data_IF_741239895040
#
_entry.id   IF_741239895040
#
_cell.length_a   1.000
_cell.length_b   1.000
_cell.length_c   1.000
_cell.angle_alpha   90.00
_cell.angle_beta   90.00
_cell.angle_gamma   90.00
#
_symmetry.space_group_name_H-M   'P 1'
#
loop_
_entity.id
_entity.type
_entity.pdbx_description
1 polymer ?
#
# COMPACT_ATOMS: atom_id res chain seq x y z
N UNK A 1 -9.19 -44.43 23.70
CA UNK A 1 -8.22 -44.77 22.62
C UNK A 1 -8.20 -44.58 20.99
N UNK A 2 -7.46 -43.96 20.08
CA UNK A 2 -7.69 -44.30 19.00
C UNK A 2 -7.05 -45.67 18.62
N UNK A 3 -8.36 -46.16 17.31
CA UNK A 3 -7.51 -47.19 17.17
C UNK A 3 -6.62 -47.69 15.77
N UNK A 4 -6.09 -48.44 15.94
CA UNK A 4 -4.81 -48.81 14.51
C UNK A 4 -5.24 -48.09 13.82
N UNK A 5 -6.24 -48.14 13.12
CA UNK A 5 -6.91 -47.64 12.09
C UNK A 5 -6.79 -46.24 11.66
N UNK A 6 -7.94 -45.96 12.75
CA UNK A 6 -7.38 -44.46 12.99
C UNK A 6 -6.05 -43.45 13.45
N UNK A 7 -5.14 -44.40 13.81
CA UNK A 7 -3.64 -43.72 13.98
C UNK A 7 -3.28 -43.78 12.58
N UNK A 8 -3.19 -44.84 11.90
CA UNK A 8 -2.38 -45.07 10.26
C UNK A 8 -3.57 -44.04 9.47
N UNK A 9 -4.68 -43.83 9.30
CA UNK A 9 -5.54 -42.66 8.73
C UNK A 9 -5.01 -41.03 9.24
N UNK A 10 -5.05 -41.10 10.41
CA UNK A 10 -4.46 -39.96 10.86
C UNK A 10 -2.75 -39.40 10.34
N UNK A 11 -2.04 -40.47 10.27
CA UNK A 11 -0.68 -40.52 9.72
C UNK A 11 -0.66 -39.98 8.36
N UNK A 12 -1.58 -40.94 7.58
CA UNK A 12 -1.47 -40.83 5.53
C UNK A 12 -1.90 -39.13 5.60
N UNK A 13 -3.20 -38.80 6.18
CA UNK A 13 -3.75 -37.20 5.98
C UNK A 13 -2.70 -36.35 6.39
N UNK A 14 -1.82 -36.33 7.02
CA UNK A 14 -0.59 -35.42 7.51
C UNK A 14 0.07 -35.83 6.58
N UNK A 15 0.49 -36.88 6.16
CA UNK A 15 1.63 -36.64 4.54
C UNK A 15 1.01 -36.20 3.68
N UNK A 16 0.17 -36.40 3.45
CA UNK A 16 -1.10 -35.76 1.73
C UNK A 16 -0.82 -34.03 2.66
N UNK A 17 -1.02 -34.10 3.28
CA UNK A 17 -1.27 -32.53 4.08
C UNK A 17 -0.07 -31.20 4.07
N UNK A 18 1.28 -32.12 4.22
CA UNK A 18 2.32 -31.94 3.83
C UNK A 18 2.64 -32.10 2.50
N UNK A 19 2.49 -32.92 1.83
CA UNK A 19 2.97 -32.92 0.39
C UNK A 19 2.21 -31.79 -0.55
N UNK A 20 1.11 -31.57 -0.29
CA UNK A 20 0.19 -30.51 -0.88
C UNK A 20 0.72 -29.17 -0.64
N UNK A 21 1.21 -28.75 1.13
CA UNK A 21 1.92 -27.73 1.83
C UNK A 21 2.89 -27.27 0.80
N UNK A 22 4.18 -28.61 0.92
CA UNK A 22 5.35 -28.41 -0.24
C UNK A 22 5.14 -27.65 -1.34
N UNK A 23 4.14 -28.38 -1.97
CA UNK A 23 3.66 -28.27 -3.44
C UNK A 23 2.88 -26.83 -3.78
N UNK A 24 2.50 -26.14 -2.82
CA UNK A 24 1.62 -25.10 -2.57
C UNK A 24 2.73 -23.50 -2.89
N UNK A 25 2.61 -22.80 -3.81
CA UNK A 25 3.26 -21.26 -4.35
C UNK A 25 3.14 -20.81 -2.79
N UNK A 26 4.34 -19.78 -2.74
CA UNK A 26 4.07 -18.54 -1.14
C UNK A 26 2.30 -17.76 -1.50
N UNK A 27 2.02 -17.77 -2.17
CA UNK A 27 0.85 -16.84 -2.58
C UNK A 27 -0.91 -18.32 -2.10
N UNK A 28 -0.30 -19.36 -2.55
CA UNK A 28 -1.32 -20.35 -2.09
C UNK A 28 -1.27 -20.80 -0.38
N UNK A 29 -0.22 -20.74 -0.13
CA UNK A 29 0.00 -21.03 1.29
C UNK A 29 0.01 -19.81 2.28
N UNK A 30 -0.43 -18.47 1.62
CA UNK A 30 -1.22 -17.47 2.82
C UNK A 30 -2.93 -17.62 2.38
N UNK A 31 -2.73 -18.06 1.38
CA UNK A 31 -4.44 -18.12 1.19
C UNK A 31 -5.17 -19.39 2.13
N UNK A 32 -4.79 -20.43 2.11
CA UNK A 32 -4.50 -21.50 2.64
C UNK A 32 -4.67 -21.31 4.33
N UNK A 33 -3.86 -20.45 5.08
CA UNK A 33 -3.63 -20.09 6.10
C UNK A 33 -4.76 -20.08 7.08
N UNK A 34 -5.59 -20.10 7.78
CA UNK A 34 -6.67 -19.74 8.42
C UNK A 34 -7.26 -18.32 8.86
N UNK A 35 -5.65 -18.21 9.30
CA UNK A 35 -5.44 -16.65 10.35
C UNK A 35 -4.85 -15.59 9.21
N UNK A 36 -4.87 -15.80 7.99
CA UNK A 36 -4.92 -14.81 6.58
C UNK A 36 -6.04 -14.29 5.98
N UNK A 37 -6.97 -15.42 6.16
CA UNK A 37 -8.35 -15.59 5.57
C UNK A 37 -8.99 -14.16 6.30
N UNK A 38 -9.22 -14.42 7.73
CA UNK A 38 -9.60 -13.43 8.72
C UNK A 38 -9.26 -12.15 8.73
N UNK A 39 -8.17 -11.47 8.56
CA UNK A 39 -8.04 -10.22 8.33
C UNK A 39 -8.86 -9.25 8.09
N UNK A 40 -9.18 -8.68 8.76
CA UNK A 40 -9.62 -7.17 8.00
C UNK A 40 -8.70 -6.36 7.54
N UNK A 41 -8.92 -5.52 6.45
CA UNK A 41 -8.35 -4.57 5.98
C UNK A 41 -7.91 -3.27 6.63
N UNK A 42 -6.90 -3.27 7.60
CA UNK A 42 -6.63 -1.82 7.90
C UNK A 42 -7.80 -0.50 7.89
N UNK A 43 -8.05 0.22 8.59
CA UNK A 43 -9.67 0.81 8.72
C UNK A 43 -10.84 0.52 7.87
N UNK A 44 -11.13 -0.89 7.75
CA UNK A 44 -12.27 -1.61 6.63
C UNK A 44 -12.97 -1.25 8.08
N UNK A 45 -13.04 -1.72 9.40
CA UNK A 45 -13.73 -2.31 10.86
C UNK A 45 -14.44 -0.91 11.44
N UNK A 46 -13.32 0.35 11.27
CA UNK A 46 -13.36 1.55 12.10
C UNK A 46 -13.02 0.51 13.96
N UNK A 47 -11.96 -0.26 13.53
CA UNK A 47 -11.59 -0.72 14.49
C UNK A 47 -9.89 -0.68 14.12
N UNK A 48 -9.14 -0.86 15.20
CA UNK A 48 -7.36 -0.78 14.41
C UNK A 48 -6.42 0.61 14.65
N UNK A 49 -5.54 0.67 14.23
CA UNK A 49 -5.13 1.47 14.64
C UNK A 49 -4.41 2.68 13.68
N UNK A 50 -4.99 2.68 12.42
CA UNK A 50 -4.96 3.49 11.23
C UNK A 50 -6.04 3.78 10.33
N UNK A 51 -5.94 4.80 9.88
CA UNK A 51 -6.85 5.59 8.83
C UNK A 51 -6.24 5.38 7.47
N UNK A 52 -7.00 4.74 6.92
CA UNK A 52 -6.81 4.50 5.45
C UNK A 52 -7.28 5.12 3.72
N UNK A 53 -6.60 5.94 3.60
CA UNK A 53 -6.76 6.67 2.63
C UNK A 53 -6.53 6.26 0.94
N UNK A 54 -7.83 6.08 0.20
CA UNK A 54 -7.84 5.10 -1.10
C UNK A 54 -7.15 6.19 -1.72
N UNK A 55 -6.13 6.28 -3.17
CA UNK A 55 -5.95 7.34 -4.08
C UNK A 55 -6.48 6.45 -5.41
N UNK A 56 -6.35 5.15 -5.40
CA UNK A 56 -6.65 4.54 -6.25
C UNK A 56 -7.62 3.41 -6.37
N UNK A 57 -8.22 2.43 -7.26
CA UNK A 57 -8.86 1.08 -7.29
C UNK A 57 -8.58 0.20 -7.16
N UNK A 58 -8.57 -0.83 -6.62
CA UNK A 58 -7.83 -1.73 -5.80
C UNK A 58 -7.22 -2.99 -7.72
N UNK A 59 -8.36 -2.91 -7.80
CA UNK A 59 -8.33 -3.55 -9.76
C UNK A 59 -7.11 -3.06 -10.73
N UNK A 60 -6.80 -1.76 -10.94
CA UNK A 60 -5.88 -1.75 -11.22
C UNK A 60 -4.03 -2.39 -10.96
N UNK A 61 -4.16 -2.64 -9.88
CA UNK A 61 -3.18 -3.54 -9.45
C UNK A 61 -3.55 -5.04 -9.39
N UNK A 62 -1.79 -5.82 -9.56
CA UNK A 62 -1.82 -7.29 -9.43
C UNK A 62 -1.36 -7.55 -8.49
N UNK A 63 0.12 -6.86 -7.52
CA UNK A 63 0.85 -7.01 -6.51
C UNK A 63 0.91 -5.84 -5.91
N UNK A 64 0.71 -6.46 -4.36
CA UNK A 64 0.83 -4.87 -3.55
C UNK A 64 2.15 -5.17 -2.39
N UNK A 65 2.71 -4.26 -2.07
CA UNK A 65 3.75 -3.79 -0.96
C UNK A 65 3.41 -2.91 -0.08
N UNK A 66 3.75 -2.78 1.08
CA UNK A 66 3.75 -1.66 2.18
C UNK A 66 4.84 -1.37 2.35
N UNK A 67 5.43 -0.16 2.48
CA UNK A 67 6.62 0.63 3.12
C UNK A 67 6.21 2.03 3.93
N UNK A 68 6.91 1.75 5.16
CA UNK A 68 6.73 2.74 6.03
C UNK A 68 7.82 4.46 5.90
N UNK A 69 7.26 5.50 5.38
CA UNK A 69 7.30 6.51 5.39
C UNK A 69 7.85 7.82 6.40
N UNK A 70 9.11 8.05 7.15
CA UNK A 70 9.18 8.50 8.36
C UNK A 70 9.48 7.45 9.47
N UNK A 71 9.20 8.31 10.63
CA UNK A 71 9.41 7.19 11.78
C UNK A 71 8.48 5.50 11.53
N UNK A 72 9.08 4.49 12.66
CA UNK A 72 8.44 3.36 11.66
C UNK A 72 7.18 2.81 12.46
N UNK A 73 6.12 2.84 11.48
CA UNK A 73 4.79 3.08 11.90
C UNK A 73 3.73 3.78 11.53
N UNK A 74 4.46 5.15 11.77
CA UNK A 74 3.50 6.25 11.94
C UNK A 74 2.53 6.44 10.69
N UNK A 75 3.26 6.32 9.33
CA UNK A 75 2.76 6.47 7.84
C UNK A 75 3.56 5.70 7.27
N UNK A 76 2.52 4.69 6.60
CA UNK A 76 2.46 3.78 5.43
C UNK A 76 2.22 3.92 3.96
N UNK A 77 2.71 3.60 3.13
CA UNK A 77 2.54 3.56 1.95
C UNK A 77 2.26 2.55 1.58
N UNK A 78 1.24 1.79 0.97
CA UNK A 78 0.46 0.90 0.02
C UNK A 78 0.69 1.10 -1.49
N UNK A 79 2.18 0.24 -1.98
CA UNK A 79 1.86 0.73 -3.21
C UNK A 79 1.90 -0.55 -4.04
N UNK A 80 0.72 -0.45 -5.13
CA UNK A 80 1.11 -1.50 -5.70
C UNK A 80 1.14 -1.49 -7.38
N UNK A 81 2.09 -2.88 -7.93
CA UNK A 81 2.20 -2.84 -9.58
C UNK A 81 0.82 -3.20 -10.45
N UNK A 82 0.97 -2.05 -11.42
CA UNK A 82 0.12 -2.06 -12.42
C UNK A 82 0.47 -3.42 -13.62
N UNK A 83 -0.74 -4.04 -14.34
CA UNK A 83 -0.18 -4.52 -15.52
C UNK A 83 0.55 -4.44 -16.31
N UNK A 84 1.22 -3.05 -16.66
CA UNK A 84 2.05 -2.21 -17.58
C UNK A 84 3.51 -2.40 -16.93
N UNK A 85 3.47 -3.18 -15.20
CA UNK A 85 4.55 -3.16 -14.92
C UNK A 85 4.84 -1.91 -13.72
N UNK A 86 4.63 -1.13 -14.32
CA UNK A 86 4.61 0.61 -13.49
C UNK A 86 4.24 0.09 -11.72
N UNK A 87 4.63 0.55 -11.30
CA UNK A 87 4.78 1.21 -9.64
C UNK A 87 3.63 1.94 -8.93
N UNK A 88 2.06 1.85 -8.34
CA UNK A 88 1.71 3.33 -8.17
C UNK A 88 1.16 3.20 -6.82
N UNK A 89 0.81 4.51 -6.24
CA UNK A 89 0.30 4.39 -4.91
C UNK A 89 -1.16 4.39 -4.73
N UNK A 90 -1.51 3.05 -4.06
CA UNK A 90 -2.98 2.39 -3.71
C UNK A 90 -4.08 3.17 -2.52
N UNK A 91 -3.14 3.73 -1.55
CA UNK A 91 -3.24 3.99 -0.77
C UNK A 91 -2.47 4.57 0.21
N UNK A 92 -3.08 5.15 1.28
CA UNK A 92 -2.11 5.72 2.81
C UNK A 92 -2.64 5.08 3.80
N UNK A 93 -1.52 4.74 5.01
CA UNK A 93 -2.00 4.49 6.19
C UNK A 93 -1.26 5.51 7.65
N UNK A 94 -2.24 6.48 7.84
CA UNK A 94 -1.90 7.45 9.14
C UNK A 94 -2.49 6.60 10.05
N UNK A 95 -1.40 6.45 11.26
CA UNK A 95 -1.57 6.62 12.39
C UNK A 95 -2.43 7.37 13.46
N UNK A 96 -3.64 6.41 14.04
CA UNK A 96 -4.72 7.51 14.49
C UNK A 96 -4.14 8.35 15.72
N UNK A 97 -3.01 8.10 16.25
CA UNK A 97 -2.32 9.64 17.12
C UNK A 97 -1.67 10.18 16.42
N UNK A 98 -1.82 10.54 14.63
CA UNK A 98 -1.04 10.74 13.68
C UNK A 98 -2.00 12.08 13.48
N UNK A 99 -3.52 11.86 13.02
CA UNK A 99 -4.59 12.22 12.42
C UNK A 99 -5.73 11.97 13.59
N UNK A 100 -6.56 12.72 13.22
CA UNK A 100 -8.56 12.86 13.40
C UNK A 100 -9.02 12.76 13.02
N UNK A 101 -10.10 12.56 12.72
CA UNK A 101 -11.79 13.43 12.02
C UNK A 101 -12.11 14.36 12.40
N UNK A 102 -12.35 15.33 11.11
CA UNK A 102 -12.65 16.51 11.46
C UNK A 102 -14.23 16.78 10.84
N UNK A 103 -15.06 17.12 11.17
CA UNK A 103 -16.79 16.07 10.15
C UNK A 103 -16.32 15.23 9.18
N UNK A 104 -16.03 15.49 7.58
CA UNK A 104 -16.27 14.39 6.95
C UNK A 104 -14.81 13.86 6.16
N UNK A 105 -13.92 14.77 6.77
CA UNK A 105 -12.30 14.71 6.21
C UNK A 105 -11.39 14.70 7.22
N UNK A 106 -10.17 13.97 7.20
CA UNK A 106 -9.04 13.77 7.81
C UNK A 106 -8.13 15.38 7.86
N UNK A 107 -7.96 15.08 9.54
CA UNK A 107 -6.79 16.01 9.71
C UNK A 107 -5.44 15.83 10.15
N UNK A 108 -4.09 15.96 9.66
CA UNK A 108 -2.82 15.67 10.27
C UNK A 108 -2.20 16.72 11.49
N UNK A 109 -2.14 15.61 12.52
CA UNK A 109 -1.65 16.42 14.12
C UNK A 109 -0.39 16.19 13.75
N UNK A 110 0.82 15.52 13.29
CA UNK A 110 2.32 15.69 12.68
C UNK A 110 2.29 16.33 11.65
N UNK A 111 3.59 16.74 11.53
CA UNK A 111 3.93 17.41 10.65
C UNK A 111 3.70 16.86 9.25
N UNK A 112 4.48 15.29 9.76
CA UNK A 112 4.29 14.21 8.54
C UNK A 112 3.22 14.19 7.70
N UNK A 113 2.38 13.90 8.60
CA UNK A 113 0.63 13.71 8.39
C UNK A 113 0.25 15.32 7.74
N UNK A 114 0.57 15.97 8.08
CA UNK A 114 -0.06 17.20 7.37
C UNK A 114 0.76 17.47 5.82
N UNK A 115 1.74 17.29 5.75
CA UNK A 115 2.64 17.21 4.33
C UNK A 115 2.03 16.26 3.25
N UNK A 116 1.69 15.01 4.09
CA UNK A 116 0.98 14.09 2.93
C UNK A 116 0.00 14.36 2.56
N UNK A 117 -0.92 15.03 3.57
CA UNK A 117 -2.04 15.41 3.12
C UNK A 117 -2.60 16.38 2.13
N UNK A 118 -1.50 17.60 2.40
CA UNK A 118 -1.54 19.07 1.77
C UNK A 118 -0.72 18.16 0.28
N UNK A 119 -0.19 17.10 -0.05
CA UNK A 119 0.60 16.71 -1.38
C UNK A 119 -0.63 16.08 -2.15
N UNK A 120 -1.65 15.50 -1.64
CA UNK A 120 -2.92 14.87 -2.09
C UNK A 120 -3.54 15.93 -3.39
N UNK A 121 -4.20 15.29 -4.46
CA UNK A 121 -4.90 16.05 -5.06
C UNK A 121 -6.45 16.56 -5.02
N UNK A 122 -6.39 16.03 -3.71
CA UNK A 122 -8.24 16.57 -3.04
C UNK A 122 -7.99 15.92 -1.39
N UNK A 123 -8.72 16.74 -0.80
CA UNK A 123 -8.95 16.70 0.63
C UNK A 123 -9.71 15.11 0.54
N UNK A 124 -8.81 14.11 1.44
CA UNK A 124 -9.53 13.04 1.83
C UNK A 124 -11.13 13.24 2.81
N UNK A 125 -12.28 12.18 1.66
CA UNK A 125 -13.82 12.19 2.36
C UNK A 125 -13.78 11.05 3.10
N UNK A 126 -14.27 10.91 3.81
CA UNK A 126 -14.73 9.26 4.82
C UNK A 126 -16.03 8.90 3.80
N UNK A 127 -15.80 7.37 3.54
CA UNK A 127 -16.38 6.42 2.93
C UNK A 127 -16.96 5.76 3.36
N UNK A 128 -16.21 4.97 4.65
CA UNK A 128 -16.98 4.23 5.19
C UNK A 128 -16.02 3.65 6.57
N UNK A 129 -16.68 3.46 7.94
CA UNK A 129 -15.60 3.19 9.12
C UNK A 129 -14.51 3.95 9.51
N UNK A 130 -12.62 3.80 9.02
CA UNK A 130 -11.46 4.68 9.14
C UNK A 130 -11.63 4.98 7.81
N UNK A 131 -11.97 4.50 6.16
CA UNK A 131 -11.84 4.57 4.75
C UNK A 131 -11.97 5.78 4.13
N UNK A 132 -11.37 6.64 3.71
CA UNK A 132 -11.08 7.64 3.20
C UNK A 132 -10.87 7.86 1.79
N UNK A 133 -11.35 8.32 0.66
CA UNK A 133 -10.79 8.36 -0.48
C UNK A 133 -10.11 9.80 -0.84
N UNK A 134 -9.16 10.02 -1.78
CA UNK A 134 -8.64 10.79 -1.98
C UNK A 134 -7.99 11.03 -3.64
N UNK A 135 -7.85 11.81 -4.03
CA UNK A 135 -7.15 12.18 -5.61
C UNK A 135 -5.62 11.73 -5.16
N UNK A 136 -4.44 11.55 -5.97
CA UNK A 136 -3.48 11.33 -5.80
C UNK A 136 -2.38 12.48 -5.86
N UNK A 137 -2.48 13.38 -7.08
CA UNK A 137 -1.76 14.51 -7.28
C UNK A 137 -3.09 15.59 -7.46
N UNK A 138 -2.44 16.71 -7.38
CA UNK A 138 -3.03 17.99 -7.54
C UNK A 138 -3.22 17.83 -9.44
N UNK A 139 -4.31 18.32 -9.96
CA UNK A 139 -4.40 18.45 -11.08
C UNK A 139 -4.00 20.11 -11.51
N UNK A 140 -2.37 20.00 -12.46
CA UNK A 140 -2.16 21.46 -12.85
C UNK A 140 -2.76 21.84 -13.70
N UNK A 141 -3.35 22.57 -14.35
CA UNK A 141 -3.47 23.43 -15.44
C UNK A 141 -2.21 23.22 -16.33
N UNK A 142 -2.19 22.92 -17.92
CA UNK A 142 -1.27 22.70 -18.70
C UNK A 142 -0.72 24.28 -19.33
N UNK A 143 -1.28 25.40 -19.16
CA UNK A 143 -0.89 26.74 -19.22
C UNK A 143 0.25 27.08 -18.24
N UNK A 144 0.14 26.40 -16.95
CA UNK A 144 0.60 26.17 -15.77
C UNK A 144 1.87 25.15 -15.99
N UNK A 145 2.12 24.70 -16.78
CA UNK A 145 2.95 23.88 -17.28
C UNK A 145 4.41 24.26 -18.01
N UNK A 146 5.66 23.93 -17.69
CA UNK A 146 6.31 23.29 -17.02
C UNK A 146 6.38 24.06 -15.51
N UNK A 147 5.79 22.73 -14.68
CA UNK A 147 6.21 23.42 -12.81
C UNK A 147 7.68 23.63 -12.85
N UNK A 148 7.55 23.63 -11.83
CA UNK A 148 9.26 24.49 -10.75
C UNK A 148 10.00 22.80 -10.79
N UNK A 149 8.96 21.94 -10.54
CA UNK A 149 9.87 20.36 -10.09
C UNK A 149 10.19 19.93 -10.95
N UNK A 150 9.30 20.45 -12.21
CA UNK A 150 9.27 19.32 -13.88
C UNK A 150 10.67 19.97 -14.07
N UNK A 151 10.61 21.64 -13.94
CA UNK A 151 11.82 22.16 -14.66
C UNK A 151 13.71 21.99 -14.02
N UNK A 152 13.42 21.90 -12.36
CA UNK A 152 14.86 21.38 -11.31
C UNK A 152 14.51 20.10 -12.00
N UNK A 153 13.93 18.98 -12.12
CA UNK A 153 14.15 17.47 -12.70
C UNK A 153 15.05 17.63 -14.25
N UNK A 154 14.03 18.44 -15.20
CA UNK A 154 14.73 18.32 -16.12
C UNK A 154 16.24 18.57 -16.17
N UNK A 155 16.46 19.55 -15.49
CA UNK A 155 17.95 20.39 -15.18
C UNK A 155 18.96 19.63 -14.90
N UNK A 156 18.41 18.56 -13.67
CA UNK A 156 19.27 17.55 -13.17
C UNK A 156 19.24 16.30 -13.84
N UNK A 157 18.37 15.88 -15.31
CA UNK A 157 18.48 15.07 -15.80
C UNK A 157 19.44 15.52 -17.21
N UNK A 158 19.63 16.43 -17.24
CA UNK A 158 20.48 17.30 -18.51
C UNK A 158 21.94 16.90 -18.06
N UNK A 159 22.19 17.41 -16.56
CA UNK A 159 23.29 17.18 -16.16
C UNK A 159 23.98 16.15 -16.06
N UNK A 160 23.31 14.91 -15.66
CA UNK A 160 23.18 13.60 -15.70
C UNK A 160 23.82 12.93 -17.20
N UNK A 161 22.80 13.16 -17.99
CA UNK A 161 23.02 12.92 -19.89
C UNK A 161 24.20 13.41 -19.53
N UNK A 162 24.94 14.79 -20.04
CA UNK A 162 25.77 15.27 -20.18
C UNK A 162 27.24 14.59 -19.62
N UNK A 163 27.08 14.34 -18.50
CA UNK A 163 27.82 13.58 -17.87
C UNK A 163 28.30 12.28 -17.99
N UNK A 164 27.20 11.70 -18.17
CA UNK A 164 27.21 10.06 -18.53
C UNK A 164 28.04 10.25 -20.19
N UNK A 165 27.47 11.21 -20.93
CA UNK A 165 28.22 11.54 -22.48
C UNK A 165 29.42 11.34 -21.91
N UNK A 166 30.22 12.37 -21.25
CA UNK A 166 31.73 12.79 -21.16
C UNK A 166 32.31 11.69 -20.44
N UNK A 167 31.78 10.53 -19.98
CA UNK A 167 32.14 9.25 -19.53
C UNK A 167 32.13 8.38 -20.11
N UNK A 168 31.96 8.86 -21.71
CA UNK A 168 31.71 7.40 -22.50
C UNK A 168 32.82 7.88 -23.72
N UNK A 169 33.64 9.49 -23.32
CA UNK A 169 34.54 9.72 -24.12
C UNK A 169 35.95 9.86 -23.98
#
# INVERSE_FOLDING_TARGET
MPTEKQKKAAQKNVKQAQKAWREMTPAERALAQPEGRRRAKPGSTGEGDYYRIVLRPKDEFATFRTQDLGEPGHIQRVAGKRASGSWGTQAWLIQKSDAHVEGDTLVGDTEDARKLLASLGSKPKLVKGDIFEARDRPNVPEAKKPTEAQLKAWRENIKKAQAARKAKS
#
